data_IF_140263135274
#
_entry.id   IF_140263135274
#
_cell.length_a   1.000
_cell.length_b   1.000
_cell.length_c   1.000
_cell.angle_alpha   90.00
_cell.angle_beta   90.00
_cell.angle_gamma   90.00
#
_symmetry.space_group_name_H-M   'P 1'
#
loop_
_entity.id
_entity.type
_entity.pdbx_description
1 polymer ?
#
# COMPACT_ATOMS: atom_id res chain seq x y z
N UNK A 1 -1.31 -48.21 8.14
CA UNK A 1 -2.37 -47.46 8.56
C UNK A 1 -1.08 -46.01 8.32
N UNK A 2 0.53 -46.10 8.11
CA UNK A 2 1.16 -45.01 7.58
C UNK A 2 1.23 -44.08 6.40
N UNK A 3 0.59 -45.13 5.27
CA UNK A 3 0.52 -44.28 3.74
C UNK A 3 -0.73 -42.93 3.66
N UNK A 4 -1.25 -43.72 4.70
CA UNK A 4 -2.78 -42.56 4.79
C UNK A 4 -1.96 -41.06 5.20
N UNK A 5 -1.72 -41.79 6.25
CA UNK A 5 -1.05 -39.68 7.06
C UNK A 5 -0.11 -39.39 6.32
N UNK A 6 1.17 -40.35 5.64
CA UNK A 6 2.10 -39.85 5.05
C UNK A 6 1.09 -38.61 3.79
N UNK A 7 0.03 -39.18 2.65
CA UNK A 7 -0.40 -38.42 2.07
C UNK A 7 -1.53 -37.15 2.60
N UNK A 8 -2.20 -37.04 3.59
CA UNK A 8 -2.81 -36.06 4.07
C UNK A 8 -1.42 -34.80 4.75
N UNK A 9 -0.69 -35.48 5.43
CA UNK A 9 0.57 -34.36 5.65
C UNK A 9 1.39 -33.56 4.43
N UNK A 10 1.86 -34.63 3.32
CA UNK A 10 1.64 -33.74 2.16
C UNK A 10 0.95 -33.23 1.49
N UNK A 11 -0.50 -33.66 0.93
CA UNK A 11 -1.30 -32.73 0.93
C UNK A 11 -1.52 -31.39 1.91
N UNK A 12 -1.29 -31.74 3.08
CA UNK A 12 -1.61 -30.56 4.13
C UNK A 12 -0.91 -29.12 3.50
N UNK A 13 0.89 -29.79 3.61
CA UNK A 13 2.11 -28.98 3.42
C UNK A 13 1.54 -28.45 2.34
N UNK A 14 1.45 -29.03 1.43
CA UNK A 14 1.48 -28.37 -0.14
C UNK A 14 0.58 -27.29 -0.20
N UNK A 15 -1.10 -27.50 0.36
CA UNK A 15 -1.73 -26.25 0.79
C UNK A 15 -1.12 -25.04 1.15
N UNK A 16 -0.60 -25.54 2.73
CA UNK A 16 -0.09 -24.20 3.25
C UNK A 16 1.46 -23.47 2.33
N UNK A 17 2.02 -24.40 1.72
CA UNK A 17 3.33 -23.76 0.97
C UNK A 17 2.45 -22.58 -0.42
N UNK A 18 1.28 -23.31 -0.98
CA UNK A 18 0.46 -22.58 -1.99
C UNK A 18 -0.25 -21.13 -0.93
N UNK A 19 -0.55 -21.32 -0.12
CA UNK A 19 -1.42 -20.42 0.72
C UNK A 19 0.00 -19.20 0.81
N UNK A 20 0.88 -19.63 1.63
CA UNK A 20 2.02 -18.58 2.01
C UNK A 20 2.21 -17.80 0.41
N UNK A 21 2.70 -18.79 -0.83
CA UNK A 21 2.56 -18.34 -1.84
C UNK A 21 1.94 -17.12 -2.39
N UNK A 22 1.00 -17.41 -2.25
CA UNK A 22 -0.21 -16.43 -2.52
C UNK A 22 -0.21 -15.19 -2.08
N UNK A 23 -0.10 -15.48 -0.46
CA UNK A 23 0.10 -14.43 0.05
C UNK A 23 1.15 -13.30 -0.61
N UNK A 24 2.12 -13.84 -0.71
CA UNK A 24 3.26 -13.12 -1.34
C UNK A 24 3.45 -12.49 -2.30
N UNK A 25 2.80 -13.25 -3.17
CA UNK A 25 2.04 -12.67 -4.15
C UNK A 25 1.51 -11.24 -4.54
N UNK A 26 0.24 -11.44 -3.72
CA UNK A 26 -0.63 -10.31 -3.19
C UNK A 26 0.29 -9.16 -2.56
N UNK A 27 0.85 -9.55 -1.74
CA UNK A 27 1.84 -8.67 -1.44
C UNK A 27 2.79 -7.64 -2.16
N UNK A 28 3.61 -8.74 -2.89
CA UNK A 28 4.36 -8.12 -4.41
C UNK A 28 3.38 -6.98 -5.09
N UNK A 29 2.30 -7.80 -5.43
CA UNK A 29 1.61 -6.86 -6.50
C UNK A 29 1.05 -5.68 -5.62
N UNK A 30 1.12 -5.33 -4.35
CA UNK A 30 0.39 -4.33 -3.70
C UNK A 30 1.90 -3.24 -3.98
N UNK A 31 2.97 -3.98 -3.58
CA UNK A 31 4.30 -3.25 -3.56
C UNK A 31 4.47 -2.08 -5.19
N UNK A 32 4.44 -3.72 -6.39
CA UNK A 32 4.22 -2.90 -7.34
C UNK A 32 3.28 -2.35 -7.82
N UNK A 33 1.79 -2.02 -7.52
CA UNK A 33 1.11 -1.00 -7.55
C UNK A 33 1.66 0.13 -7.23
N UNK A 34 2.19 0.11 -5.91
CA UNK A 34 2.43 1.61 -5.23
C UNK A 34 3.74 2.59 -5.92
N UNK A 35 4.25 1.56 -6.59
CA UNK A 35 5.50 1.83 -7.33
C UNK A 35 5.20 2.43 -9.10
N UNK A 36 3.84 1.39 -9.52
CA UNK A 36 3.45 2.22 -10.92
C UNK A 36 2.05 2.73 -10.60
N UNK A 37 1.66 3.99 -10.07
CA UNK A 37 0.99 4.67 -9.66
C UNK A 37 -0.14 4.84 -10.88
N UNK A 38 -1.52 4.68 -11.04
CA UNK A 38 -2.26 4.81 -12.45
C UNK A 38 -1.62 5.92 -12.88
N UNK A 39 -1.27 5.99 -14.00
CA UNK A 39 -0.80 7.03 -14.70
C UNK A 39 -2.10 7.97 -15.10
N UNK A 40 -2.07 8.99 -14.26
CA UNK A 40 -3.11 10.08 -15.10
C UNK A 40 -4.18 10.64 -14.21
N UNK A 41 -3.83 11.01 -13.06
CA UNK A 41 -5.08 11.14 -11.69
C UNK A 41 -4.51 12.07 -10.46
N UNK A 42 -3.79 13.27 -11.18
CA UNK A 42 -3.03 14.21 -10.28
C UNK A 42 -4.49 14.85 -9.58
N UNK A 43 -4.23 14.92 -8.12
CA UNK A 43 -4.84 15.98 -7.01
C UNK A 43 -4.48 17.07 -6.82
N UNK A 44 -4.52 18.53 -6.94
CA UNK A 44 -3.59 19.46 -6.80
C UNK A 44 -4.24 19.91 -5.54
N UNK A 45 -3.50 20.40 -4.26
CA UNK A 45 -3.86 20.65 -3.33
C UNK A 45 -4.51 22.62 -3.42
N UNK A 46 -5.40 22.79 -2.69
CA UNK A 46 -6.26 24.44 -2.84
C UNK A 46 -5.32 25.12 -2.04
N UNK A 47 -4.66 24.99 -1.77
CA UNK A 47 -3.50 26.12 -0.50
C UNK A 47 -2.14 25.84 -1.54
N UNK A 48 -1.61 25.66 -1.99
CA UNK A 48 -0.19 25.78 -2.39
C UNK A 48 -0.64 24.42 -3.95
N UNK A 49 0.85 24.93 -4.20
CA UNK A 49 1.32 23.97 -6.24
C UNK A 49 1.53 22.77 -5.90
N UNK A 50 1.33 22.05 -4.87
CA UNK A 50 1.78 20.55 -5.06
C UNK A 50 1.01 19.78 -5.24
N UNK A 51 0.72 19.00 -5.84
CA UNK A 51 0.25 17.65 -6.88
C UNK A 51 0.55 16.47 -6.02
N UNK A 52 -0.32 15.78 -6.08
CA UNK A 52 -0.81 14.50 -5.49
C UNK A 52 -1.17 13.23 -6.47
N UNK A 53 0.00 12.00 -6.00
CA UNK A 53 -1.15 10.91 -6.99
C UNK A 53 -2.50 10.78 -6.52
N UNK A 54 -2.36 11.07 -5.21
CA UNK A 54 -3.80 9.67 -4.93
C UNK A 54 -4.53 10.97 -3.30
N UNK A 55 -5.77 10.55 -3.48
CA UNK A 55 -6.25 11.51 -2.51
C UNK A 55 -5.64 11.95 -1.17
N UNK A 56 -4.92 10.27 -0.27
CA UNK A 56 -5.09 9.72 0.95
C UNK A 56 -3.50 10.91 1.06
N UNK A 57 -2.28 11.18 0.04
CA UNK A 57 -1.29 11.94 0.27
C UNK A 57 -2.00 13.46 0.42
N UNK A 58 -2.64 13.56 -0.41
CA UNK A 58 -3.37 14.87 -0.04
C UNK A 58 -4.33 15.08 1.06
N UNK A 59 -5.02 14.85 1.39
CA UNK A 59 -5.61 14.29 3.47
C UNK A 59 -4.46 14.82 3.99
N UNK A 60 -3.16 13.86 4.22
CA UNK A 60 -2.79 13.76 5.15
C UNK A 60 -1.19 15.49 4.86
N UNK A 61 -1.59 15.68 4.28
CA UNK A 61 -0.75 17.15 3.68
C UNK A 61 -1.86 18.30 4.33
N UNK A 62 -2.96 18.17 4.19
CA UNK A 62 -3.90 19.26 4.69
C UNK A 62 -3.87 19.12 5.95
N UNK A 63 -3.61 17.47 6.79
CA UNK A 63 -4.10 17.83 8.50
C UNK A 63 -2.51 18.49 8.88
N UNK A 64 -1.82 18.00 8.41
CA UNK A 64 0.19 18.42 9.02
C UNK A 64 0.07 19.80 8.17
N UNK A 65 -0.36 20.60 7.36
CA UNK A 65 -0.47 22.22 7.59
C UNK A 65 -1.20 22.94 8.56
N UNK A 66 -2.97 22.53 9.32
CA UNK A 66 -3.83 22.60 10.09
C UNK A 66 -2.95 22.84 11.10
N UNK A 67 -2.35 21.95 11.44
CA UNK A 67 -1.07 21.82 12.37
C UNK A 67 0.34 23.04 12.31
N UNK A 68 0.40 23.39 11.40
CA UNK A 68 2.07 24.37 11.19
C UNK A 68 1.36 26.00 11.25
N UNK A 69 1.71 26.72 12.49
CA UNK A 69 1.33 28.23 12.25
C UNK A 69 2.09 28.76 10.75
N UNK A 70 1.34 30.02 10.28
CA UNK A 70 1.94 30.59 9.32
C UNK A 70 3.23 30.98 9.81
N UNK A 71 4.59 31.26 8.54
CA UNK A 71 5.64 31.89 8.76
C UNK A 71 5.10 33.31 9.16
N UNK A 72 6.17 33.92 9.97
CA UNK A 72 6.43 35.04 10.78
C UNK A 72 6.13 36.08 9.38
N UNK A 73 5.34 37.14 8.95
CA UNK A 73 5.11 38.22 7.93
C UNK A 73 5.93 39.00 8.89
N UNK A 74 7.36 38.75 8.42
CA UNK A 74 8.43 40.31 8.33
C UNK A 74 7.90 41.49 7.98
N UNK A 75 8.00 42.33 8.64
CA UNK A 75 7.28 43.90 7.99
C UNK A 75 8.64 44.32 7.48
#
# INVERSE_FOLDING_TARGET
TERWRSAVHKGANTCETNRIAAAEDRRQARKNRANNPVAGVTVPCPHCQRLFQVKIGLTSHLRTRKTSPPPPLDD
#
